data_IF_241487238557
#
_entry.id   IF_241487238557
#
_cell.length_a   1.000
_cell.length_b   1.000
_cell.length_c   1.000
_cell.angle_alpha   90.00
_cell.angle_beta   90.00
_cell.angle_gamma   90.00
#
_symmetry.space_group_name_H-M   'P 1'
#
loop_
_entity.id
_entity.type
_entity.pdbx_description
1 polymer ?
#
# COMPACT_ATOMS: atom_id res chain seq x y z
N UNK A 1 -14.62 -39.00 6.81
CA UNK A 1 -14.05 -37.93 6.35
C UNK A 1 -12.47 -38.03 6.34
N UNK A 2 -11.96 -37.56 5.34
CA UNK A 2 -10.54 -37.56 4.51
C UNK A 2 -9.76 -36.88 5.45
N UNK A 3 -8.34 -37.30 5.83
CA UNK A 3 -7.43 -36.16 6.54
C UNK A 3 -6.99 -35.17 5.85
N UNK A 4 -6.94 -34.29 5.18
CA UNK A 4 -6.41 -33.31 4.69
C UNK A 4 -5.27 -33.01 5.11
N UNK A 5 -4.21 -32.84 4.44
CA UNK A 5 -3.11 -31.98 4.82
C UNK A 5 -2.68 -30.81 4.89
N UNK A 6 -2.87 -30.18 6.11
CA UNK A 6 -1.95 -28.85 5.99
C UNK A 6 -0.57 -28.78 4.91
N UNK A 7 -0.67 -27.34 4.59
CA UNK A 7 0.35 -27.24 3.45
C UNK A 7 1.28 -26.17 4.20
N UNK A 8 0.61 -25.49 4.89
CA UNK A 8 1.48 -24.22 5.69
C UNK A 8 0.33 -23.77 7.09
N UNK A 9 1.00 -23.03 8.49
CA UNK A 9 0.62 -22.43 8.97
C UNK A 9 1.63 -20.59 9.02
N UNK A 10 1.05 -20.19 9.59
CA UNK A 10 1.66 -18.83 10.40
C UNK A 10 0.61 -18.46 11.52
N UNK A 11 1.24 -18.11 12.09
CA UNK A 11 0.92 -16.90 13.49
C UNK A 11 1.13 -15.66 13.87
N UNK A 12 1.09 -14.73 14.14
CA UNK A 12 1.36 -13.43 14.67
C UNK A 12 0.84 -12.83 15.76
N UNK A 13 1.41 -12.12 16.36
CA UNK A 13 1.08 -11.12 17.68
C UNK A 13 0.54 -9.45 16.86
N UNK A 14 -0.53 -8.81 17.67
CA UNK A 14 -0.49 -7.92 17.31
C UNK A 14 0.06 -6.51 18.29
N UNK A 15 0.56 -5.51 18.12
CA UNK A 15 1.30 -4.93 19.57
C UNK A 15 -0.16 -3.97 19.52
N UNK A 16 -0.78 -4.25 20.25
CA UNK A 16 -2.21 -3.61 20.53
C UNK A 16 -1.88 -3.00 21.82
N UNK A 17 -2.38 -1.52 21.75
CA UNK A 17 -1.78 -0.24 23.10
C UNK A 17 -3.17 -0.47 23.87
N UNK A 18 -3.01 -1.18 25.54
CA UNK A 18 -3.96 -0.95 25.91
C UNK A 18 -4.14 0.40 26.57
N UNK A 19 -5.22 0.95 26.78
CA UNK A 19 -5.81 1.85 28.02
C UNK A 19 -5.40 1.75 29.24
N UNK A 20 -5.08 2.27 30.33
CA UNK A 20 -4.72 1.91 31.59
C UNK A 20 -5.58 1.24 32.53
N UNK A 21 -6.80 1.52 31.71
CA UNK A 21 -8.28 1.28 32.74
C UNK A 21 -9.12 0.17 32.22
N UNK A 22 -8.72 -0.79 31.40
CA UNK A 22 -9.30 -1.84 30.95
C UNK A 22 -8.07 -3.27 30.98
N UNK A 23 -8.57 -4.18 32.06
CA UNK A 23 -7.49 -5.15 32.44
C UNK A 23 -8.36 -6.42 31.73
N UNK A 24 -9.48 -6.77 31.17
CA UNK A 24 -9.93 -7.54 29.84
C UNK A 24 -8.78 -7.46 28.54
N UNK A 25 -8.52 -6.53 28.77
CA UNK A 25 -7.63 -6.57 27.17
C UNK A 25 -8.87 -6.23 26.01
N UNK A 26 -10.20 -6.39 26.14
CA UNK A 26 -11.05 -6.60 25.12
C UNK A 26 -11.25 -5.01 24.27
N UNK A 27 -11.15 -4.18 25.27
CA UNK A 27 -11.14 -2.59 24.48
C UNK A 27 -9.82 -2.11 24.56
N UNK A 28 -8.85 -2.92 23.85
CA UNK A 28 -7.79 -2.06 23.54
C UNK A 28 -8.00 -1.55 21.91
N UNK A 29 -7.61 -0.24 21.81
CA UNK A 29 -7.39 0.50 20.91
C UNK A 29 -6.84 -0.12 19.52
N UNK A 30 -7.07 -0.51 18.68
CA UNK A 30 -6.81 -0.72 16.94
C UNK A 30 -6.25 0.34 16.30
N UNK A 31 -6.32 1.38 16.92
CA UNK A 31 -6.06 3.20 16.14
C UNK A 31 -4.33 3.39 15.96
N UNK A 32 -4.33 3.94 15.39
CA UNK A 32 -2.82 4.93 15.70
C UNK A 32 -3.00 5.77 16.99
N UNK A 33 -1.80 5.27 17.61
CA UNK A 33 -1.36 6.23 18.61
C UNK A 33 0.32 6.59 18.51
N UNK A 34 0.11 8.18 18.95
CA UNK A 34 1.73 8.46 18.87
C UNK A 34 2.32 9.21 20.20
N UNK A 35 3.12 8.55 20.78
CA UNK A 35 3.59 9.00 21.92
C UNK A 35 5.07 9.71 21.57
N UNK A 36 4.57 11.33 21.97
CA UNK A 36 6.32 12.41 22.20
C UNK A 36 6.42 12.15 23.67
N UNK A 37 7.67 11.66 23.47
CA UNK A 37 8.10 11.58 24.78
C UNK A 37 9.12 12.88 25.26
N UNK A 38 9.26 13.86 24.75
CA UNK A 38 9.23 15.17 25.63
C UNK A 38 8.26 15.81 26.46
N UNK A 39 7.32 15.25 25.73
CA UNK A 39 5.75 15.83 26.57
C UNK A 39 5.47 14.85 27.47
N UNK A 40 5.62 13.51 27.45
CA UNK A 40 5.08 12.69 28.27
C UNK A 40 5.99 12.56 29.44
N UNK A 41 7.77 12.43 28.78
CA UNK A 41 8.36 11.82 29.94
C UNK A 41 9.79 12.45 30.16
N UNK A 42 9.84 14.02 29.28
CA UNK A 42 10.40 14.65 29.23
C UNK A 42 11.70 14.33 28.58
N UNK A 43 11.41 13.64 27.99
CA UNK A 43 13.08 13.08 27.09
C UNK A 43 12.64 13.25 25.44
N UNK A 44 13.55 14.04 25.19
CA UNK A 44 13.41 14.88 23.64
C UNK A 44 14.32 13.86 22.66
N UNK A 45 13.87 14.17 21.53
CA UNK A 45 14.20 13.23 20.45
C UNK A 45 13.82 12.16 20.20
N UNK A 46 12.32 11.37 21.15
CA UNK A 46 12.34 10.02 20.81
C UNK A 46 10.28 9.86 20.53
N UNK A 47 10.06 9.33 19.67
CA UNK A 47 8.90 9.30 19.87
C UNK A 47 8.36 8.26 19.13
N UNK A 48 7.61 7.27 19.88
CA UNK A 48 6.84 5.93 19.39
C UNK A 48 5.70 5.84 18.69
N UNK A 49 5.44 5.10 17.99
CA UNK A 49 3.82 5.13 17.37
C UNK A 49 3.99 3.25 17.58
N UNK A 50 2.38 3.23 17.69
CA UNK A 50 2.06 2.11 17.73
C UNK A 50 0.47 1.80 17.62
N UNK A 51 -0.03 0.70 17.47
CA UNK A 51 -1.34 0.31 16.59
C UNK A 51 -1.24 -0.06 15.21
N UNK A 52 -2.23 0.74 14.55
CA UNK A 52 -2.95 0.72 13.64
C UNK A 52 -3.03 -0.71 12.93
N UNK A 53 -3.48 -0.56 11.49
CA UNK A 53 -3.58 -1.75 10.66
C UNK A 53 -2.50 -1.64 9.35
N UNK A 54 -2.39 -2.71 9.01
CA UNK A 54 -1.94 -2.98 7.31
C UNK A 54 -1.88 -1.70 6.61
N UNK A 55 -3.69 -1.42 6.11
CA UNK A 55 -4.24 -0.68 5.56
C UNK A 55 -4.26 0.98 6.10
N UNK A 56 -3.13 0.68 7.29
CA UNK A 56 -3.53 2.58 7.47
C UNK A 56 -2.18 3.20 7.63
N UNK A 57 -0.98 1.94 7.49
CA UNK A 57 0.41 2.54 7.36
C UNK A 57 1.12 3.83 7.05
N UNK A 58 0.59 4.09 5.70
CA UNK A 58 0.62 5.41 4.99
C UNK A 58 0.14 6.55 5.69
N UNK A 59 -0.61 6.60 6.75
CA UNK A 59 -1.28 7.63 7.67
C UNK A 59 -0.09 7.39 8.65
N UNK A 60 -0.21 6.33 9.31
CA UNK A 60 0.90 6.28 10.25
C UNK A 60 1.87 6.94 10.41
N UNK A 61 2.91 6.58 9.07
CA UNK A 61 3.53 7.19 8.81
C UNK A 61 3.83 8.80 8.73
N UNK A 62 3.18 9.07 7.89
CA UNK A 62 2.56 10.61 7.87
C UNK A 62 2.76 10.93 9.19
N UNK A 63 2.08 10.56 10.40
CA UNK A 63 2.01 11.50 11.04
C UNK A 63 3.32 11.43 12.39
N UNK A 64 3.60 9.88 12.05
CA UNK A 64 5.41 9.75 12.64
C UNK A 64 6.06 11.04 12.48
N UNK A 65 6.11 11.40 11.02
CA UNK A 65 7.31 12.19 10.57
C UNK A 65 7.00 13.63 10.42
N UNK A 66 5.25 13.71 10.59
CA UNK A 66 4.88 15.01 11.00
C UNK A 66 5.06 15.88 12.47
N UNK A 67 5.28 14.72 13.16
CA UNK A 67 6.07 14.51 14.78
C UNK A 67 7.07 15.38 14.43
N UNK A 68 7.86 14.56 13.88
CA UNK A 68 9.34 14.79 13.67
C UNK A 68 10.03 16.00 13.09
N UNK A 69 9.37 16.07 11.72
CA UNK A 69 9.60 17.25 11.20
C UNK A 69 9.19 18.93 12.12
N UNK A 70 8.10 18.67 12.91
CA UNK A 70 7.92 19.72 13.70
C UNK A 70 9.60 20.54 14.81
N UNK A 71 9.33 18.81 15.50
CA UNK A 71 11.01 19.45 16.31
C UNK A 71 11.62 19.73 15.52
N UNK A 72 12.01 19.23 13.88
CA UNK A 72 13.68 19.66 13.21
C UNK A 72 13.36 21.25 12.74
N UNK A 73 12.21 21.67 12.79
CA UNK A 73 11.66 22.66 12.00
C UNK A 73 11.96 22.83 10.71
N UNK A 74 11.09 21.83 9.67
CA UNK A 74 10.58 21.43 8.52
C UNK A 74 9.34 21.41 8.43
N UNK A 75 8.97 22.24 7.59
CA UNK A 75 7.95 22.36 6.68
C UNK A 75 7.26 22.06 5.74
N UNK A 76 7.60 21.35 5.61
CA UNK A 76 7.55 20.56 3.77
C UNK A 76 6.41 19.67 3.93
N UNK A 77 5.42 19.91 3.19
CA UNK A 77 4.20 18.89 3.69
C UNK A 77 4.64 17.49 2.87
N UNK A 78 3.95 16.63 3.41
CA UNK A 78 3.85 15.53 3.29
C UNK A 78 3.29 14.85 1.81
N UNK A 79 3.95 14.29 0.71
CA UNK A 79 3.59 13.72 -0.52
C UNK A 79 2.97 12.20 -1.02
N UNK A 80 2.91 11.86 0.11
CA UNK A 80 2.55 9.97 0.18
C UNK A 80 2.04 9.84 -0.36
N UNK A 81 0.84 10.83 -0.34
CA UNK A 81 -0.61 10.00 -0.76
C UNK A 81 -0.79 10.26 -2.22
N UNK A 82 0.11 11.05 -3.00
CA UNK A 82 0.07 10.87 -4.41
C UNK A 82 1.74 10.86 -5.08
N UNK A 83 2.36 10.04 -4.10
CA UNK A 83 3.57 9.67 -5.01
C UNK A 83 3.63 7.80 -4.85
N UNK A 84 4.25 7.55 -6.10
CA UNK A 84 3.79 6.33 -6.54
C UNK A 84 4.62 5.81 -5.77
N UNK A 85 4.39 4.20 -5.69
CA UNK A 85 5.49 3.39 -4.80
C UNK A 85 6.18 3.26 -5.76
N UNK A 86 7.82 2.76 -5.48
CA UNK A 86 8.89 2.08 -6.10
C UNK A 86 8.50 0.42 -6.82
N UNK A 87 8.56 0.91 -8.14
CA UNK A 87 8.31 -0.21 -9.59
C UNK A 87 6.04 -0.37 -9.64
N UNK A 88 6.02 0.48 -9.07
CA UNK A 88 4.16 0.59 -9.31
C UNK A 88 4.06 2.08 -10.76
N UNK A 89 5.00 2.19 -11.02
CA UNK A 89 5.11 2.86 -11.96
C UNK A 89 5.14 2.10 -13.60
N UNK A 90 3.78 2.56 -14.42
CA UNK A 90 3.74 2.10 -15.44
C UNK A 90 4.58 2.49 -16.54
N UNK A 91 5.40 1.68 -16.81
CA UNK A 91 6.52 2.03 -18.09
C UNK A 91 5.38 1.99 -19.38
N UNK A 92 4.87 3.26 -19.24
CA UNK A 92 3.88 3.55 -20.81
C UNK A 92 4.88 3.55 -21.57
N UNK A 93 5.78 2.66 -22.61
CA UNK A 93 7.18 3.10 -22.82
C UNK A 93 7.51 1.58 -23.77
N UNK A 94 7.30 1.55 -24.99
CA UNK A 94 7.78 0.05 -25.63
C UNK A 94 6.89 -1.15 -25.80
N UNK A 95 5.62 -0.91 -25.58
CA UNK A 95 5.39 -2.41 -25.80
C UNK A 95 3.96 -2.32 -26.64
N UNK A 96 3.15 -1.02 -27.16
CA UNK A 96 2.06 -0.45 -27.90
C UNK A 96 2.95 -0.50 -29.38
N UNK A 97 4.02 -0.24 -29.80
CA UNK A 97 4.70 -0.34 -30.49
C UNK A 97 5.14 -1.24 -31.26
N UNK A 98 5.62 -2.51 -30.36
CA UNK A 98 6.23 -3.47 -30.91
C UNK A 98 4.78 -4.14 -31.27
N UNK A 99 4.20 -4.32 -30.62
CA UNK A 99 2.82 -5.18 -30.84
C UNK A 99 2.02 -4.72 -32.22
N UNK A 100 2.37 -3.44 -32.40
CA UNK A 100 1.71 -2.73 -33.59
C UNK A 100 2.18 -3.06 -34.67
N UNK A 101 4.07 -3.19 -34.92
CA UNK A 101 4.68 -4.01 -36.06
C UNK A 101 4.75 -5.35 -36.26
N UNK A 102 4.18 -6.05 -35.03
CA UNK A 102 4.21 -7.65 -34.82
C UNK A 102 2.78 -7.83 -35.57
N UNK A 103 1.91 -7.32 -34.74
CA UNK A 103 0.48 -7.77 -36.19
C UNK A 103 0.42 -6.79 -37.58
N UNK A 104 1.30 -6.46 -37.67
CA UNK A 104 1.35 -5.77 -39.39
C UNK A 104 2.14 -7.05 -39.92
N UNK A 105 3.58 -7.83 -39.32
CA UNK A 105 4.08 -9.04 -39.92
C UNK A 105 2.99 -9.85 -40.03
N UNK A 106 2.63 -10.12 -39.08
CA UNK A 106 1.47 -11.39 -39.10
C UNK A 106 0.76 -11.33 -40.31
N UNK A 107 0.59 -10.24 -40.68
CA UNK A 107 -0.48 -10.53 -41.62
C UNK A 107 -0.05 -11.00 -43.54
N UNK A 108 1.61 -10.93 -43.37
CA UNK A 108 1.95 -11.04 -44.52
C UNK A 108 2.39 -12.86 -45.07
N UNK A 109 2.55 -13.41 -43.05
CA UNK A 109 2.22 -15.23 -43.22
C UNK A 109 1.02 -15.75 -42.86
N UNK A 110 0.39 -16.05 -43.86
CA UNK A 110 -0.94 -16.51 -44.14
C UNK A 110 -0.85 -17.67 -43.59
N UNK A 111 -1.80 -17.91 -42.42
CA UNK A 111 -2.15 -19.03 -42.42
C UNK A 111 -1.84 -19.71 -40.70
N UNK A 112 -2.89 -18.91 -39.87
CA UNK A 112 -3.35 -20.01 -38.70
C UNK A 112 -4.37 -19.52 -37.98
N UNK A 113 -6.18 -19.17 -38.41
CA UNK A 113 -6.95 -19.51 -37.97
C UNK A 113 -7.32 -19.91 -36.14
N UNK A 114 -6.63 -20.02 -35.29
CA UNK A 114 -6.93 -20.18 -34.05
C UNK A 114 -6.63 -19.07 -32.92
N UNK A 115 -7.02 -19.05 -31.70
CA UNK A 115 -7.31 -17.91 -31.00
C UNK A 115 -7.09 -16.69 -30.95
N UNK A 116 -8.23 -15.88 -31.56
CA UNK A 116 -8.98 -15.25 -30.92
C UNK A 116 -10.25 -15.40 -29.89
N UNK A 117 -10.67 -15.48 -28.82
CA UNK A 117 -10.82 -14.47 -28.50
C UNK A 117 -11.12 -14.46 -26.70
N UNK A 118 -10.46 -13.92 -26.04
CA UNK A 118 -10.68 -13.47 -24.35
C UNK A 118 -10.04 -12.59 -23.85
N UNK A 119 -9.46 -11.27 -24.35
CA UNK A 119 -9.47 -9.82 -23.59
C UNK A 119 -10.48 -9.00 -24.43
N UNK A 120 -11.48 -8.88 -22.98
CA UNK A 120 -12.74 -8.19 -23.04
C UNK A 120 -11.60 -6.45 -22.17
N UNK A 121 -11.06 -5.71 -22.81
CA UNK A 121 -10.79 -4.56 -22.22
C UNK A 121 -11.94 -3.92 -22.53
N UNK A 122 -12.69 -3.68 -21.68
CA UNK A 122 -13.93 -2.20 -21.51
C UNK A 122 -13.40 -0.98 -21.64
N UNK A 123 -13.56 -0.21 -23.14
CA UNK A 123 -13.49 0.82 -23.45
C UNK A 123 -13.95 1.98 -22.65
N UNK A 124 -13.56 2.96 -21.77
CA UNK A 124 -14.25 3.43 -20.92
C UNK A 124 -14.24 4.70 -22.21
N UNK A 125 -15.12 5.52 -22.73
CA UNK A 125 -15.61 6.87 -23.18
C UNK A 125 -15.40 7.69 -22.56
N UNK A 126 -13.93 8.77 -23.07
CA UNK A 126 -13.90 9.90 -22.38
C UNK A 126 -15.44 11.10 -22.17
N UNK A 127 -15.56 11.50 -21.01
CA UNK A 127 -16.30 12.52 -21.42
C UNK A 127 -15.89 13.85 -22.03
N UNK A 128 -16.95 14.40 -22.93
CA UNK A 128 -17.24 15.36 -23.98
C UNK A 128 -18.04 16.80 -22.99
N UNK A 129 -17.71 17.92 -23.20
CA UNK A 129 -18.04 18.95 -22.13
C UNK A 129 -19.30 19.19 -21.67
#
# INVERSE_FOLDING_TARGET
MAKTRILRAYSGVRPLVASDDDPSGRNVSRGIVLFDHAERDGLDGFITITGGKLMTYRLMAEWATDAVCRKLGNTRPCITADTPLPGSKEVYGTYAETHYLASRAATRIGGLSAWRSHAGVAERRPPTP
#
